data_IF_103673464467
#
_entry.id   IF_103673464467
#
_cell.length_a   1.000
_cell.length_b   1.000
_cell.length_c   1.000
_cell.angle_alpha   90.00
_cell.angle_beta   90.00
_cell.angle_gamma   90.00
#
_symmetry.space_group_name_H-M   'P 1'
#
loop_
_entity.id
_entity.type
_entity.pdbx_description
1 polymer ?
#
# COMPACT_ATOMS: atom_id res chain seq x y z
N UNK A 1 2.07 -1.16 -11.75
CA UNK A 1 1.43 -2.18 -10.93
C UNK A 1 2.16 -3.80 -11.06
N UNK A 2 2.01 -4.07 -11.81
CA UNK A 2 2.66 -5.61 -12.29
C UNK A 2 4.44 -5.73 -12.15
N UNK A 3 4.73 -4.68 -12.16
CA UNK A 3 6.26 -4.15 -11.97
C UNK A 3 6.27 -4.67 -9.98
N UNK A 4 5.34 -4.00 -9.58
CA UNK A 4 6.00 -4.01 -8.24
C UNK A 4 5.43 -5.75 -7.59
N UNK A 5 4.14 -5.87 -8.44
CA UNK A 5 3.83 -7.44 -7.50
C UNK A 5 4.71 -8.32 -8.00
N UNK A 6 5.49 -8.38 -9.41
CA UNK A 6 6.54 -9.02 -10.30
C UNK A 6 7.29 -9.07 -9.32
N UNK A 7 8.57 -7.71 -8.89
CA UNK A 7 9.41 -8.07 -7.64
C UNK A 7 8.84 -8.26 -5.79
N UNK A 8 7.73 -8.53 -5.80
CA UNK A 8 7.60 -8.86 -4.66
C UNK A 8 7.78 -10.57 -4.89
N UNK A 9 7.31 -11.20 -5.76
CA UNK A 9 7.18 -12.86 -6.03
C UNK A 9 8.12 -13.17 -6.18
N UNK A 10 9.30 -12.40 -6.85
CA UNK A 10 10.96 -12.63 -7.16
C UNK A 10 11.41 -12.81 -5.11
N UNK A 11 10.73 -11.79 -4.61
CA UNK A 11 11.86 -11.82 -3.26
C UNK A 11 11.13 -13.26 -2.47
N UNK A 12 9.71 -12.86 -2.75
CA UNK A 12 9.06 -14.59 -1.97
C UNK A 12 10.19 -15.62 -2.33
N UNK A 13 9.98 -16.11 -3.92
CA UNK A 13 10.92 -17.44 -4.44
C UNK A 13 12.23 -17.47 -3.89
N UNK A 14 13.39 -16.82 -3.50
CA UNK A 14 14.70 -16.41 -3.04
C UNK A 14 14.50 -16.92 -1.60
N UNK A 15 13.38 -16.67 -0.54
CA UNK A 15 13.63 -16.33 0.32
C UNK A 15 12.48 -17.46 0.66
N UNK A 16 13.22 -18.54 1.75
CA UNK A 16 12.30 -19.98 1.95
C UNK A 16 11.56 -19.78 3.66
N UNK A 17 12.23 -18.78 4.33
CA UNK A 17 11.50 -18.36 6.02
C UNK A 17 10.40 -17.77 5.87
N UNK A 18 9.14 -18.62 6.41
CA UNK A 18 7.67 -18.15 6.23
C UNK A 18 8.02 -16.30 7.02
N UNK A 19 8.46 -16.33 7.72
CA UNK A 19 8.67 -14.67 9.03
C UNK A 19 9.08 -14.11 7.33
N UNK A 20 10.04 -14.27 6.46
CA UNK A 20 10.43 -13.83 5.35
C UNK A 20 9.62 -13.30 4.20
N UNK A 21 8.45 -14.51 3.93
CA UNK A 21 7.35 -14.54 3.22
C UNK A 21 6.36 -13.39 3.43
N UNK A 22 5.94 -13.35 4.70
CA UNK A 22 5.28 -12.70 5.32
C UNK A 22 5.48 -11.45 4.78
N UNK A 23 7.02 -10.93 5.71
CA UNK A 23 7.25 -9.40 5.48
C UNK A 23 7.10 -9.09 3.86
N UNK A 24 7.45 -9.71 3.49
CA UNK A 24 7.77 -9.50 1.78
C UNK A 24 6.44 -9.45 1.19
N UNK A 25 5.27 -10.07 1.21
CA UNK A 25 4.25 -10.00 1.39
C UNK A 25 3.53 -8.54 1.63
N UNK A 26 3.79 -8.17 3.04
CA UNK A 26 3.55 -7.29 3.21
C UNK A 26 3.58 -5.73 2.58
N UNK A 27 5.27 -6.09 2.12
CA UNK A 27 6.05 -4.86 2.17
C UNK A 27 5.38 -4.60 0.26
N UNK A 28 5.32 -5.77 -0.29
CA UNK A 28 4.28 -5.74 -1.54
C UNK A 28 2.89 -4.84 -1.54
N UNK A 29 2.54 -5.52 -0.72
CA UNK A 29 0.91 -4.72 -0.49
C UNK A 29 0.71 -3.11 0.01
N UNK A 30 1.84 -2.80 0.71
CA UNK A 30 2.31 -1.17 1.05
C UNK A 30 2.58 -0.52 -0.20
N UNK A 31 3.83 -1.19 -1.37
CA UNK A 31 3.90 -0.80 -2.19
C UNK A 31 3.00 0.00 -3.27
N UNK A 32 1.86 -0.98 -3.37
CA UNK A 32 0.61 -0.97 -4.09
C UNK A 32 -0.43 0.07 -3.52
N UNK A 33 -0.66 -0.10 -2.00
CA UNK A 33 -1.29 1.06 -1.26
C UNK A 33 -0.70 1.89 -1.60
N UNK A 34 0.51 2.52 -1.83
CA UNK A 34 1.11 3.96 -1.72
C UNK A 34 1.41 4.39 -3.29
N UNK A 35 1.13 3.73 -4.06
CA UNK A 35 1.22 3.50 -5.89
C UNK A 35 0.01 3.92 -6.01
N UNK A 36 -1.11 3.37 -5.23
CA UNK A 36 -3.14 3.95 -5.27
C UNK A 36 -3.06 5.02 -4.73
N UNK A 37 -2.56 5.59 -3.45
CA UNK A 37 -2.65 6.81 -2.75
C UNK A 37 -2.05 7.59 -3.47
N UNK A 38 -0.47 8.02 -3.97
CA UNK A 38 -0.19 9.30 -4.95
C UNK A 38 -1.25 9.35 -6.32
N UNK A 39 -1.46 8.07 -6.71
CA UNK A 39 -2.64 8.34 -7.79
C UNK A 39 -4.12 9.02 -7.34
N UNK A 40 -4.67 8.63 -6.55
CA UNK A 40 -5.79 9.27 -6.10
C UNK A 40 -5.80 10.56 -5.78
N UNK A 41 -4.51 10.84 -4.89
CA UNK A 41 -3.97 12.00 -4.39
C UNK A 41 -3.95 12.95 -5.72
N UNK A 42 -3.51 12.49 -7.03
CA UNK A 42 -3.32 13.00 -7.84
C UNK A 42 -4.73 13.66 -8.80
N UNK A 43 -5.04 12.81 -8.63
CA UNK A 43 -6.88 12.94 -9.24
C UNK A 43 -7.14 13.78 -8.54
N UNK A 44 -7.33 13.89 -7.46
CA UNK A 44 -8.38 14.51 -6.35
C UNK A 44 -7.79 16.06 -6.89
N UNK A 45 -6.41 16.05 -6.92
CA UNK A 45 -5.81 17.75 -7.34
C UNK A 45 -6.86 18.22 -8.49
N UNK A 46 -6.45 17.26 -9.44
CA UNK A 46 -7.23 17.52 -11.08
C UNK A 46 -8.36 17.40 -10.78
N UNK A 47 -9.19 16.78 -10.03
CA UNK A 47 -10.49 17.31 -9.64
C UNK A 47 -11.15 18.56 -9.27
N UNK A 48 -10.34 19.04 -8.31
CA UNK A 48 -10.52 20.26 -7.48
C UNK A 48 -10.33 21.11 -8.76
N UNK A 49 -8.65 21.22 -9.52
CA UNK A 49 -9.25 22.26 -10.44
C UNK A 49 -9.79 22.36 -11.22
N UNK A 50 -10.38 21.05 -11.38
CA UNK A 50 -12.00 21.34 -12.48
C UNK A 50 -13.30 21.69 -11.87
N UNK A 51 -13.07 22.01 -11.02
CA UNK A 51 -14.97 21.99 -9.61
C UNK A 51 -15.81 20.80 -9.49
N UNK A 52 -15.27 19.92 -9.52
CA UNK A 52 -16.08 18.31 -9.71
C UNK A 52 -15.63 18.28 -8.54
N UNK A 53 -16.67 18.63 -7.56
CA UNK A 53 -16.93 18.27 -5.70
C UNK A 53 -17.40 17.18 -5.71
N UNK A 54 -18.18 16.18 -6.79
CA UNK A 54 -18.86 15.04 -6.25
C UNK A 54 -17.91 14.14 -6.17
N UNK A 55 -17.37 14.69 -7.34
CA UNK A 55 -15.78 13.74 -8.11
C UNK A 55 -14.96 13.49 -6.66
N UNK A 56 -14.49 14.39 -6.26
CA UNK A 56 -13.56 14.91 -5.42
C UNK A 56 -13.81 14.20 -3.78
N UNK A 57 -15.32 14.13 -3.93
CA UNK A 57 -15.38 13.45 -2.51
C UNK A 57 -15.48 11.90 -2.43
N UNK A 58 -15.91 11.71 -3.52
CA UNK A 58 -15.67 9.95 -3.65
C UNK A 58 -14.70 9.73 -3.76
N UNK A 59 -13.21 10.42 -4.44
CA UNK A 59 -12.28 10.13 -4.59
C UNK A 59 -11.34 10.28 -2.71
N UNK A 60 -11.56 11.14 -2.21
CA UNK A 60 -10.93 11.29 -0.76
C UNK A 60 -11.88 10.48 -0.06
N UNK A 61 -12.74 9.52 0.00
CA UNK A 61 -13.53 8.54 0.11
C UNK A 61 -12.51 6.81 0.56
N UNK A 62 -12.18 7.22 -1.05
CA UNK A 62 -11.72 5.71 -1.53
C UNK A 62 -9.94 6.31 -0.99
N UNK A 63 -9.19 7.30 -1.19
CA UNK A 63 -8.12 7.76 -0.41
C UNK A 63 -7.81 7.42 1.27
N UNK A 64 -9.14 8.02 1.48
CA UNK A 64 -9.04 7.46 3.20
C UNK A 64 -9.18 5.95 3.76
N UNK A 65 -9.52 5.71 2.77
CA UNK A 65 -9.62 4.02 2.97
C UNK A 65 -8.24 3.09 2.67
N UNK A 66 -7.36 3.89 1.37
CA UNK A 66 -6.10 3.30 1.43
C UNK A 66 -5.12 3.38 2.23
N UNK A 67 -5.46 4.94 2.67
CA UNK A 67 -4.57 5.35 4.07
C UNK A 67 -4.46 4.30 5.05
N UNK A 68 -5.84 3.99 5.34
CA UNK A 68 -6.61 3.32 6.79
C UNK A 68 -5.52 1.63 6.28
N UNK A 69 -5.54 1.29 5.60
CA UNK A 69 -5.19 0.17 4.85
C UNK A 69 -4.09 -0.12 4.96
N UNK A 70 -2.90 0.75 5.09
CA UNK A 70 -1.95 0.61 4.30
C UNK A 70 -0.89 1.22 6.27
N UNK A 71 -2.12 1.86 7.44
CA UNK A 71 -1.73 1.90 8.36
C UNK A 71 -2.13 0.49 9.41
N UNK A 72 -2.77 -0.48 8.75
CA UNK A 72 -3.15 -1.89 8.97
C UNK A 72 -1.80 -2.38 8.55
N UNK A 73 -1.26 -2.99 7.44
CA UNK A 73 -0.05 -2.97 7.05
C UNK A 73 0.92 -3.12 7.49
N UNK A 74 0.79 -1.27 7.85
CA UNK A 74 2.75 -0.94 8.69
C UNK A 74 2.33 -1.65 10.01
N UNK A 75 1.29 -1.60 11.07
CA UNK A 75 1.14 -2.56 12.07
C UNK A 75 1.34 -3.76 12.14
N UNK A 76 0.99 -4.39 10.67
CA UNK A 76 1.37 -6.15 10.76
C UNK A 76 2.66 -5.97 10.77
N UNK A 77 3.47 -5.18 9.76
CA UNK A 77 5.05 -5.32 9.32
C UNK A 77 5.61 -5.26 10.91
N UNK A 78 5.63 -4.08 11.87
CA UNK A 78 6.00 -3.96 13.18
C UNK A 78 5.82 -4.99 14.02
N UNK A 79 4.93 -6.01 14.04
CA UNK A 79 4.45 -6.87 14.75
C UNK A 79 5.26 -8.31 14.11
N UNK A 80 6.07 -8.29 12.76
CA UNK A 80 6.89 -9.27 12.55
C UNK A 80 7.60 -9.12 12.81
N UNK A 81 8.17 -7.93 12.93
CA UNK A 81 9.68 -7.26 13.37
C UNK A 81 9.96 -7.21 14.90
N UNK A 82 9.35 -6.80 16.06
CA UNK A 82 9.48 -7.03 16.96
C UNK A 82 9.84 -7.82 17.83
N UNK A 83 9.04 -9.20 17.76
CA UNK A 83 9.31 -10.07 18.19
C UNK A 83 10.55 -11.04 17.66
N UNK A 84 10.89 -10.70 16.78
CA UNK A 84 12.42 -10.92 16.07
C UNK A 84 13.35 -10.40 16.66
N UNK A 85 13.50 -9.07 16.85
CA UNK A 85 14.31 -7.80 17.17
C UNK A 85 15.06 -8.07 18.94
N UNK A 86 13.95 -9.44 19.31
CA UNK A 86 14.18 -9.44 20.56
C UNK A 86 14.77 -10.83 20.94
#
# INVERSE_FOLDING_TARGET
>A
MAGIITEGEGVMHKNATPVVLDAALICSAQKVKHYEIAGYGTAVYLAQEQGLESVVRTLNGILDEEKKTDEILNSLAKNLVNPMAE
#
